data_IF_508524645589
#
_entry.id   IF_508524645589
#
_cell.length_a   1.000
_cell.length_b   1.000
_cell.length_c   1.000
_cell.angle_alpha   90.00
_cell.angle_beta   90.00
_cell.angle_gamma   90.00
#
_symmetry.space_group_name_H-M   'P 1'
#
loop_
_entity.id
_entity.type
_entity.pdbx_description
1 polymer ?
#
# COMPACT_ATOMS: atom_id res chain seq x y z
N UNK A 1 14.22 6.42 0.05
CA UNK A 1 14.52 6.33 1.51
C UNK A 1 15.89 6.43 1.70
N UNK A 2 16.87 7.45 2.72
CA UNK A 2 18.31 7.79 2.97
C UNK A 2 18.76 7.08 4.15
N UNK A 3 19.99 7.25 4.27
CA UNK A 3 20.81 6.67 5.23
C UNK A 3 21.05 5.11 5.23
N UNK A 4 21.78 4.30 6.05
CA UNK A 4 22.52 3.14 6.49
C UNK A 4 21.74 2.02 6.23
N UNK A 5 20.30 2.09 6.79
CA UNK A 5 19.30 1.09 6.38
C UNK A 5 19.10 0.66 5.20
N UNK A 6 18.41 2.21 4.71
CA UNK A 6 18.43 2.09 3.05
C UNK A 6 19.26 1.44 1.95
N UNK A 7 21.29 1.79 2.33
CA UNK A 7 21.95 1.42 1.95
C UNK A 7 21.89 -0.08 2.06
N UNK A 8 21.60 -1.02 2.83
CA UNK A 8 21.30 -1.78 3.34
C UNK A 8 20.48 -2.81 2.42
N UNK A 9 19.36 -2.22 2.43
CA UNK A 9 18.11 -2.97 1.72
C UNK A 9 18.18 -2.42 0.00
N UNK A 10 18.85 -1.73 -0.49
CA UNK A 10 19.47 -1.64 -1.77
C UNK A 10 20.32 -2.85 -2.08
N UNK A 11 21.37 -3.08 -1.30
CA UNK A 11 22.14 -4.01 -1.86
C UNK A 11 21.59 -5.07 -1.25
N UNK A 12 20.70 -5.86 -0.54
CA UNK A 12 20.20 -6.55 -0.48
C UNK A 12 19.08 -7.13 -1.70
N UNK A 13 18.67 -6.10 -2.33
CA UNK A 13 17.65 -5.52 -3.50
C UNK A 13 18.17 -6.07 -4.84
N UNK A 14 19.55 -5.49 -4.50
CA UNK A 14 20.58 -6.01 -5.96
C UNK A 14 21.02 -7.19 -6.11
N UNK A 15 20.89 -7.76 -5.06
CA UNK A 15 21.34 -9.66 -4.68
C UNK A 15 20.13 -10.19 -4.20
N UNK A 16 19.60 -9.86 -4.89
CA UNK A 16 17.85 -10.96 -4.95
C UNK A 16 17.70 -11.40 -3.36
N UNK A 17 18.63 -10.98 -2.32
CA UNK A 17 17.96 -11.36 -0.92
C UNK A 17 17.11 -10.50 -0.10
N UNK A 18 16.16 -9.90 -1.11
CA UNK A 18 15.36 -9.95 0.10
C UNK A 18 13.96 -10.19 -0.30
N UNK A 19 13.14 -10.64 0.71
CA UNK A 19 11.84 -11.52 0.69
C UNK A 19 10.97 -10.71 0.59
N UNK A 20 11.02 -8.87 0.92
CA UNK A 20 9.96 -7.82 0.98
C UNK A 20 10.38 -6.58 0.91
N UNK A 21 9.96 -5.73 0.93
CA UNK A 21 9.97 -4.41 0.71
C UNK A 21 9.47 -3.87 2.33
N UNK A 22 10.24 -3.90 3.43
CA UNK A 22 9.80 -3.33 5.13
C UNK A 22 10.47 -1.64 5.46
N UNK A 23 10.95 -0.95 4.15
CA UNK A 23 11.19 0.19 4.53
C UNK A 23 10.57 1.27 4.96
N UNK A 24 9.41 1.52 4.14
CA UNK A 24 8.10 1.85 4.67
C UNK A 24 7.08 1.92 5.86
N UNK A 25 7.25 0.46 6.21
CA UNK A 25 7.08 0.17 7.62
C UNK A 25 7.65 0.16 8.81
N UNK A 26 8.77 0.33 8.47
CA UNK A 26 10.09 0.66 9.84
C UNK A 26 10.17 1.70 9.81
N UNK A 27 9.66 2.58 8.36
CA UNK A 27 9.72 4.58 9.00
C UNK A 27 8.56 4.82 9.58
N UNK A 28 7.27 3.49 9.19
CA UNK A 28 5.92 4.04 10.30
C UNK A 28 5.86 3.47 11.70
N UNK A 29 6.81 2.81 11.96
CA UNK A 29 7.17 2.39 13.22
C UNK A 29 7.94 2.79 14.38
N UNK A 30 8.98 3.52 13.52
CA UNK A 30 10.07 4.93 14.16
C UNK A 30 8.92 6.32 14.26
N UNK A 31 7.85 6.56 13.26
CA UNK A 31 7.36 7.76 13.27
C UNK A 31 5.76 7.68 14.19
N UNK A 32 5.38 6.75 14.21
CA UNK A 32 4.42 6.36 15.23
C UNK A 32 4.71 7.19 16.68
N UNK A 33 3.58 7.93 17.02
CA UNK A 33 3.34 8.53 18.75
C UNK A 33 3.46 7.20 19.89
N UNK A 34 4.01 7.54 20.70
CA UNK A 34 4.25 6.82 22.31
C UNK A 34 2.52 6.76 22.21
N UNK A 35 1.84 5.36 22.55
CA UNK A 35 1.08 4.63 22.82
C UNK A 35 -0.37 5.06 21.51
N UNK A 36 0.22 5.61 20.59
CA UNK A 36 -0.20 5.42 18.96
C UNK A 36 -0.28 3.64 18.68
N UNK A 37 -1.56 3.96 17.39
CA UNK A 37 -1.50 2.83 16.69
C UNK A 37 -1.01 2.53 15.21
N UNK A 38 -0.46 1.80 14.96
CA UNK A 38 0.02 1.36 13.78
C UNK A 38 -0.85 0.70 12.80
N UNK A 39 -1.56 1.00 11.82
CA UNK A 39 -2.46 0.07 11.08
C UNK A 39 -1.84 -0.96 9.98
N UNK A 40 -1.92 -1.55 9.92
CA UNK A 40 -0.39 -2.47 8.36
C UNK A 40 -1.67 -3.23 7.64
N UNK A 41 -1.74 -2.35 6.14
CA UNK A 41 -2.29 -2.98 5.50
C UNK A 41 -1.25 -3.48 3.63
N UNK A 42 -1.83 -4.16 3.70
CA UNK A 42 -0.62 -4.83 2.35
C UNK A 42 -0.71 -6.44 2.14
N UNK A 43 -0.04 -6.34 1.23
CA UNK A 43 0.87 -8.09 0.96
C UNK A 43 2.11 -7.92 1.75
N UNK A 44 2.35 -8.52 2.38
CA UNK A 44 4.06 -8.92 3.06
C UNK A 44 3.97 -10.38 3.51
N UNK A 45 5.64 -10.97 3.28
CA UNK A 45 5.82 -11.99 3.24
C UNK A 45 6.82 -12.13 4.63
N UNK A 46 7.63 -12.94 5.18
CA UNK A 46 8.47 -12.97 6.00
C UNK A 46 9.66 -12.30 5.43
N UNK A 47 9.68 -11.28 6.61
CA UNK A 47 10.76 -9.82 6.21
C UNK A 47 11.59 -9.64 7.67
N UNK A 48 12.91 -9.18 7.48
CA UNK A 48 13.22 -8.77 8.85
C UNK A 48 13.67 -7.75 9.40
N UNK A 49 14.51 -7.43 10.18
CA UNK A 49 14.39 -5.97 10.73
C UNK A 49 13.64 -5.35 11.26
N UNK A 50 12.72 -5.66 11.67
CA UNK A 50 11.55 -5.47 12.75
C UNK A 50 12.23 -4.66 13.94
N UNK A 51 11.75 -3.09 13.79
CA UNK A 51 11.83 -2.29 15.59
C UNK A 51 10.99 -2.28 16.43
N UNK A 52 11.33 -3.84 16.70
CA UNK A 52 10.27 -4.37 17.93
C UNK A 52 10.60 -3.97 19.39
N UNK A 53 11.86 -3.04 19.76
CA UNK A 53 12.21 -2.56 20.75
C UNK A 53 11.93 -1.09 20.49
N UNK A 54 11.99 -0.66 19.57
CA UNK A 54 10.65 1.18 19.36
C UNK A 54 9.41 1.06 19.78
N UNK A 55 8.36 -0.31 19.21
CA UNK A 55 7.01 -0.50 19.29
C UNK A 55 7.01 -0.47 20.79
N UNK A 56 7.53 -1.27 21.73
CA UNK A 56 7.82 -2.01 23.03
C UNK A 56 7.88 -0.42 23.87
N UNK A 57 9.09 -0.02 23.53
CA UNK A 57 9.33 1.41 24.43
C UNK A 57 8.55 2.56 24.15
N UNK A 58 8.03 2.89 23.17
CA UNK A 58 6.80 3.45 22.55
C UNK A 58 5.11 2.78 23.21
N UNK A 59 5.04 1.54 23.65
CA UNK A 59 3.57 1.26 23.59
C UNK A 59 2.74 1.01 22.68
N UNK A 60 3.41 1.10 21.93
CA UNK A 60 2.48 1.14 19.78
C UNK A 60 1.31 -0.08 20.23
N UNK A 61 0.16 0.26 19.66
CA UNK A 61 -0.99 -0.74 19.31
C UNK A 61 -0.18 -1.04 17.87
N UNK A 62 -0.40 -2.46 17.73
CA UNK A 62 -0.07 -2.92 16.20
C UNK A 62 -1.54 -3.59 15.70
N UNK A 63 -2.36 -3.11 14.85
CA UNK A 63 -3.35 -4.06 13.90
C UNK A 63 -2.95 -3.79 12.43
N UNK A 64 -3.32 -5.28 11.89
CA UNK A 64 -2.75 -5.45 10.97
C UNK A 64 -4.47 -6.26 9.85
N UNK A 65 -4.54 -6.24 8.64
CA UNK A 65 -5.56 -6.96 8.08
C UNK A 65 -5.30 -7.11 6.89
N UNK A 66 -5.88 -8.12 6.07
CA UNK A 66 -6.34 -7.62 4.61
C UNK A 66 -7.18 -6.70 4.54
N UNK A 67 -7.50 -6.57 3.26
CA UNK A 67 -9.58 -5.58 2.91
C UNK A 67 -10.45 -6.32 3.20
N UNK A 68 -11.21 -5.97 4.36
CA UNK A 68 -12.21 -6.60 4.31
C UNK A 68 -13.52 -6.32 3.27
N UNK A 69 -13.47 -6.48 2.02
CA UNK A 69 -14.30 -5.49 1.39
C UNK A 69 -15.75 -5.89 1.44
N UNK A 70 -15.89 -7.42 1.58
CA UNK A 70 -17.46 -7.34 1.73
C UNK A 70 -18.23 -7.18 2.76
N UNK A 71 -17.77 -6.91 3.91
CA UNK A 71 -18.12 -6.37 5.02
C UNK A 71 -18.01 -4.68 5.46
N UNK A 72 -17.73 -4.27 4.34
CA UNK A 72 -17.72 -2.45 4.44
C UNK A 72 -18.47 -2.05 2.92
N UNK A 73 -18.81 -2.57 1.79
CA UNK A 73 -19.26 -2.37 0.62
C UNK A 73 -20.67 -1.98 1.08
N UNK A 74 -21.56 -2.43 1.80
CA UNK A 74 -22.62 -1.73 2.48
C UNK A 74 -22.88 -0.14 2.74
N UNK A 75 -21.61 -0.21 3.83
CA UNK A 75 -21.62 0.79 4.62
C UNK A 75 -20.71 2.13 3.38
N UNK A 76 -20.05 1.77 2.19
CA UNK A 76 -19.55 2.60 0.98
C UNK A 76 -20.20 2.48 0.24
N UNK A 77 -21.02 1.75 -0.26
CA UNK A 77 -22.14 2.30 -1.15
C UNK A 77 -23.65 3.13 -1.22
N UNK A 78 -24.00 3.31 -0.07
CA UNK A 78 -24.36 4.35 0.43
C UNK A 78 -23.91 5.75 0.20
N UNK A 79 -22.79 6.16 0.97
CA UNK A 79 -22.38 7.58 0.93
C UNK A 79 -22.64 7.74 -1.11
N UNK A 80 -21.24 6.94 -1.48
CA UNK A 80 -21.40 7.06 -2.94
C UNK A 80 -23.03 7.39 -3.77
N UNK A 81 -23.83 6.44 -3.46
CA UNK A 81 -25.08 6.68 -4.24
C UNK A 81 -25.73 8.01 -3.33
N UNK A 82 -25.61 8.72 -2.44
CA UNK A 82 -26.04 9.53 -2.02
C UNK A 82 -25.22 10.89 -1.99
N UNK A 83 -24.06 10.84 -3.35
CA UNK A 83 -23.15 11.74 -3.57
C UNK A 83 -22.38 12.50 -2.57
N UNK A 84 -21.66 12.01 -1.57
CA UNK A 84 -21.23 12.39 -0.11
C UNK A 84 -19.60 12.16 -0.19
N UNK A 85 -19.56 10.65 -1.26
CA UNK A 85 -17.98 10.29 -2.00
C UNK A 85 -18.50 10.40 -3.43
N UNK A 86 -17.40 10.69 -3.84
CA UNK A 86 -16.55 11.30 -5.18
C UNK A 86 -15.45 10.08 -5.64
N UNK A 87 -16.14 8.38 -6.15
CA UNK A 87 -15.11 7.87 -6.11
C UNK A 87 -14.18 7.92 -7.56
N UNK A 88 -14.90 8.83 -8.40
CA UNK A 88 -14.22 9.25 -9.72
C UNK A 88 -12.45 10.09 -9.63
N UNK A 89 -12.32 10.14 -8.90
CA UNK A 89 -10.83 10.87 -8.55
C UNK A 89 -9.54 9.71 -8.62
N UNK A 90 -9.79 8.54 -8.85
CA UNK A 90 -8.85 7.27 -8.30
C UNK A 90 -9.04 6.92 -10.24
N UNK A 91 -9.93 6.85 -11.01
CA UNK A 91 -10.15 6.30 -12.74
C UNK A 91 -9.53 7.15 -13.37
N UNK A 92 -8.19 7.43 -13.59
CA UNK A 92 -7.53 8.21 -14.58
C UNK A 92 -7.47 8.01 -16.21
N UNK A 93 -7.83 6.56 -16.44
CA UNK A 93 -7.80 6.08 -18.13
C UNK A 93 -8.82 5.41 -18.15
N UNK A 94 -9.74 5.23 -19.11
CA UNK A 94 -10.39 4.59 -19.68
C UNK A 94 -9.88 3.95 -20.75
N UNK A 95 -10.36 2.43 -21.14
CA UNK A 95 -10.03 1.10 -21.88
C UNK A 95 -11.18 0.75 -22.51
N UNK A 96 -10.80 -0.13 -23.80
CA UNK A 96 -12.11 -1.00 -24.40
C UNK A 96 -11.23 -2.65 -23.43
N UNK A 97 -12.43 -3.22 -23.12
CA UNK A 97 -11.96 -4.81 -23.07
C UNK A 97 -10.69 -5.54 -23.40
N UNK A 98 -10.47 -4.92 -25.18
CA UNK A 98 -9.88 -5.78 -26.06
C UNK A 98 -8.60 -4.79 -25.74
N UNK A 99 -8.60 -3.43 -25.27
CA UNK A 99 -7.10 -2.80 -24.83
C UNK A 99 -6.81 -3.41 -23.28
N UNK A 100 -7.27 -4.22 -22.77
CA UNK A 100 -6.77 -4.65 -21.32
C UNK A 100 -5.14 -4.94 -21.15
N UNK A 101 -4.56 -5.52 -22.08
CA UNK A 101 -2.83 -5.79 -22.11
C UNK A 101 -1.92 -4.58 -21.89
N UNK A 102 -2.45 -3.44 -23.24
CA UNK A 102 -1.65 -2.08 -22.59
C UNK A 102 -2.28 -1.27 -21.33
N UNK A 103 -3.68 -1.39 -21.45
CA UNK A 103 -4.00 -1.16 -19.58
C UNK A 103 -2.99 -1.57 -18.69
N UNK A 104 -3.08 -2.64 -19.00
CA UNK A 104 -1.65 -3.36 -17.63
C UNK A 104 -0.17 -2.83 -17.73
N UNK A 105 -0.33 -2.92 -19.31
CA UNK A 105 1.17 -2.44 -19.48
C UNK A 105 1.90 -1.19 -19.04
N UNK A 106 0.76 0.02 -19.59
CA UNK A 106 0.68 1.40 -18.99
C UNK A 106 0.99 1.60 -17.03
N UNK A 107 -0.59 1.02 -16.27
CA UNK A 107 -0.04 0.71 -15.10
C UNK A 107 1.46 -0.16 -14.73
N UNK A 108 2.03 -0.78 -14.86
CA UNK A 108 2.85 -1.69 -14.57
C UNK A 108 4.11 -0.82 -14.95
N UNK A 109 4.00 0.20 -15.64
CA UNK A 109 5.16 1.21 -16.34
C UNK A 109 5.42 2.66 -15.55
N UNK A 110 3.69 2.70 -14.99
CA UNK A 110 3.55 3.71 -14.08
C UNK A 110 3.41 5.23 -15.53
N UNK A 111 2.82 4.73 -16.80
CA UNK A 111 2.92 6.24 -17.85
C UNK A 111 1.87 6.33 -17.00
N UNK A 112 1.80 8.12 -18.21
CA UNK A 112 0.71 9.58 -17.93
C UNK A 112 0.19 9.37 -16.76
N UNK A 113 1.23 9.33 -15.49
CA UNK A 113 0.18 9.35 -14.28
C UNK A 113 -1.06 8.61 -14.00
N UNK A 114 -0.92 7.40 -14.51
CA UNK A 114 -2.44 6.47 -14.66
C UNK A 114 -2.13 5.64 -13.38
N UNK A 115 -3.32 6.05 -12.64
CA UNK A 115 -3.93 5.57 -11.42
C UNK A 115 -4.95 4.26 -10.98
N UNK A 116 -5.60 4.31 -11.76
CA UNK A 116 -6.68 3.18 -11.98
C UNK A 116 -7.18 3.43 -13.39
N UNK A 117 -6.62 2.14 -13.86
CA UNK A 117 -7.33 1.96 -15.22
C UNK A 117 -8.37 1.88 -15.56
N UNK A 118 -9.73 1.80 -16.03
CA UNK A 118 -11.24 1.13 -16.12
C UNK A 118 -11.30 0.81 -17.56
N UNK A 119 -11.93 -0.29 -17.38
CA UNK A 119 -12.34 -1.28 -18.27
C UNK A 119 -13.26 -1.32 -18.82
N UNK A 120 -13.81 -0.51 -19.92
CA UNK A 120 -15.29 -0.46 -20.22
C UNK A 120 -15.89 -1.84 -21.24
N UNK A 121 -16.58 -2.73 -21.42
CA UNK A 121 -17.08 -3.64 -22.20
C UNK A 121 -17.93 -3.45 -23.48
#
# INVERSE_FOLDING_TARGET
GTGVTYAYDRVKQQFGLHTDRGEALRQAMIACRKGGTLSILGVYSMMDKFPLGVLINKGVTVRTAQQHGQRYVPELLDPVADGEIDPSYPTTHEFSLSEGPEAYRMFREKEDGMIRPVLRP
#
